data_IF_903017186325
#
_entry.id   IF_903017186325
#
_cell.length_a   1.000
_cell.length_b   1.000
_cell.length_c   1.000
_cell.angle_alpha   90.00
_cell.angle_beta   90.00
_cell.angle_gamma   90.00
#
_symmetry.space_group_name_H-M   'P 1'
#
loop_
_entity.id
_entity.type
_entity.pdbx_description
1 polymer ?
#
# COMPACT_ATOMS: atom_id res chain seq x y z
N UNK A 1 -18.20 -0.66 -8.24
CA UNK A 1 -17.05 -0.44 -8.80
C UNK A 1 -16.16 -1.27 -9.26
N UNK A 2 -15.66 -1.42 -10.71
CA UNK A 2 -15.04 -2.54 -11.02
C UNK A 2 -13.08 -2.22 -10.05
N UNK A 3 -12.48 -3.78 -10.11
CA UNK A 3 -11.04 -3.46 -9.24
C UNK A 3 -9.81 -2.57 -10.41
N UNK A 4 -10.34 -2.54 -11.19
CA UNK A 4 -9.43 -1.86 -12.26
C UNK A 4 -9.36 -0.12 -11.90
N UNK A 5 -10.86 0.19 -11.49
CA UNK A 5 -11.49 1.19 -11.63
C UNK A 5 -11.22 1.83 -10.13
N UNK A 6 -11.55 0.72 -9.07
CA UNK A 6 -10.77 1.21 -7.86
C UNK A 6 -9.42 1.31 -7.78
N UNK A 7 -8.55 0.81 -8.34
CA UNK A 7 -7.16 0.80 -8.26
C UNK A 7 -6.84 2.20 -9.10
N UNK A 8 -7.29 2.62 -10.07
CA UNK A 8 -6.76 4.08 -10.69
C UNK A 8 -7.86 4.83 -10.03
N UNK A 9 -8.63 4.80 -8.78
CA UNK A 9 -8.93 5.84 -8.00
C UNK A 9 -8.49 5.93 -6.85
N UNK A 10 -7.42 5.06 -6.06
CA UNK A 10 -7.15 5.21 -5.07
C UNK A 10 -5.28 6.39 -6.00
N UNK A 11 -4.90 5.18 -7.23
CA UNK A 11 -4.23 6.45 -7.59
C UNK A 11 -4.87 8.12 -7.96
N UNK A 12 -5.31 8.05 -8.57
CA UNK A 12 -6.36 9.63 -8.72
C UNK A 12 -6.34 10.52 -7.26
N UNK A 13 -6.94 9.68 -6.37
CA UNK A 13 -6.99 10.35 -5.06
C UNK A 13 -5.61 10.51 -4.33
N UNK A 14 -4.52 9.97 -4.45
CA UNK A 14 -2.93 9.82 -4.09
C UNK A 14 -2.15 11.11 -4.61
N UNK A 15 -2.82 11.28 -6.29
CA UNK A 15 -2.37 12.20 -7.28
C UNK A 15 -2.68 13.42 -6.93
N UNK A 16 -4.27 13.80 -6.75
CA UNK A 16 -4.76 14.56 -6.31
C UNK A 16 -4.25 15.42 -5.20
N UNK A 17 -3.93 14.26 -3.98
CA UNK A 17 -3.32 14.96 -2.98
C UNK A 17 -1.93 15.31 -3.21
N UNK A 18 -0.81 14.72 -4.09
CA UNK A 18 -0.05 15.77 -4.44
C UNK A 18 0.38 16.81 -5.25
N UNK A 19 -1.03 17.11 -5.95
CA UNK A 19 -1.03 18.02 -6.83
C UNK A 19 -1.73 19.54 -5.49
N UNK A 20 -2.43 18.86 -4.35
CA UNK A 20 -2.41 20.29 -4.01
C UNK A 20 -1.56 20.32 -2.55
N UNK A 21 -1.20 19.47 -2.52
CA UNK A 21 0.14 19.47 -1.31
C UNK A 21 1.22 20.21 -1.74
N UNK A 22 1.41 21.42 -1.11
CA UNK A 22 2.64 21.98 -1.53
C UNK A 22 3.79 21.81 -0.58
N UNK A 23 4.15 20.81 0.16
CA UNK A 23 5.15 20.05 0.15
C UNK A 23 6.65 20.50 -0.53
N UNK A 24 7.11 21.61 -0.48
CA UNK A 24 8.48 21.89 -1.44
C UNK A 24 9.34 20.83 -2.17
N UNK A 25 9.16 19.75 -2.11
CA UNK A 25 10.09 18.61 -3.46
C UNK A 25 8.92 18.08 -3.82
N UNK A 26 7.34 17.90 -3.75
CA UNK A 26 6.78 17.09 -4.06
C UNK A 26 5.86 17.24 -5.13
N UNK A 27 5.70 18.68 -5.42
CA UNK A 27 4.73 19.04 -6.58
C UNK A 27 5.50 18.86 -8.08
N UNK A 28 6.71 18.66 -7.65
CA UNK A 28 7.59 18.78 -9.55
C UNK A 28 6.91 16.90 -10.19
N UNK A 29 6.67 15.91 -9.48
CA UNK A 29 5.94 14.68 -10.06
C UNK A 29 5.27 13.95 -9.46
N UNK A 30 3.85 14.82 -9.74
CA UNK A 30 2.78 14.21 -8.51
C UNK A 30 2.26 12.69 -9.31
N UNK A 31 2.83 12.21 -11.00
CA UNK A 31 2.16 11.32 -11.15
C UNK A 31 3.64 10.46 -10.58
N UNK A 32 4.32 10.26 -10.50
CA UNK A 32 5.34 9.10 -10.21
C UNK A 32 5.11 9.25 -8.25
N UNK A 33 5.02 10.46 -7.29
CA UNK A 33 5.04 10.09 -5.92
C UNK A 33 3.48 9.68 -5.55
N UNK A 34 2.35 9.53 -6.93
CA UNK A 34 1.23 8.44 -6.31
C UNK A 34 1.77 7.67 -6.74
N UNK A 35 2.06 6.81 -7.67
CA UNK A 35 2.91 5.70 -8.01
C UNK A 35 3.40 5.05 -6.84
N UNK A 36 4.60 6.05 -6.35
CA UNK A 36 5.61 4.92 -5.57
C UNK A 36 4.97 4.86 -4.38
N UNK A 37 3.85 5.84 -3.94
CA UNK A 37 2.88 5.70 -2.88
C UNK A 37 1.81 4.36 -2.48
N UNK A 38 1.65 4.18 -4.09
CA UNK A 38 0.82 2.98 -4.05
C UNK A 38 1.90 1.52 -3.90
N UNK A 39 2.99 1.75 -4.57
CA UNK A 39 3.97 0.86 -4.49
C UNK A 39 4.29 0.45 -3.01
N UNK A 40 4.19 1.68 -2.02
CA UNK A 40 4.96 1.64 -0.68
C UNK A 40 3.56 0.94 0.05
N UNK A 41 2.10 1.49 -0.17
CA UNK A 41 1.44 0.83 0.48
C UNK A 41 0.88 -0.48 0.42
N UNK A 42 1.73 -0.87 -0.92
CA UNK A 42 1.58 -2.49 -1.32
C UNK A 42 2.45 -3.53 -0.61
N UNK A 43 3.99 -2.89 -0.77
CA UNK A 43 4.67 -3.31 0.21
C UNK A 43 4.51 -3.25 1.17
N UNK A 44 4.19 -2.49 1.88
CA UNK A 44 3.55 -1.93 3.49
C UNK A 44 2.59 -3.78 3.65
N UNK A 45 1.21 -3.75 2.67
CA UNK A 45 0.52 -4.85 3.25
C UNK A 45 0.96 -6.27 2.75
N UNK A 46 1.90 -6.47 1.96
CA UNK A 46 2.60 -7.96 2.00
C UNK A 46 3.69 -8.05 3.06
N UNK A 47 4.35 -6.90 3.49
CA UNK A 47 5.25 -7.32 4.54
C UNK A 47 4.38 -7.25 5.30
N UNK A 48 3.27 -6.75 5.98
CA UNK A 48 2.38 -7.24 7.00
C UNK A 48 2.03 -8.81 7.10
N UNK A 49 1.27 -8.80 5.73
CA UNK A 49 0.98 -10.27 5.74
C UNK A 49 2.07 -11.54 5.97
N UNK A 50 3.42 -11.10 5.51
CA UNK A 50 4.55 -11.75 5.66
C UNK A 50 4.81 -12.24 7.58
N UNK A 51 4.84 -10.97 7.90
CA UNK A 51 4.86 -11.17 9.57
C UNK A 51 3.97 -12.11 10.18
N UNK A 52 2.95 -11.95 9.73
CA UNK A 52 1.54 -12.86 10.08
C UNK A 52 1.51 -14.50 10.13
N UNK A 53 1.88 -14.17 8.01
CA UNK A 53 2.43 -15.82 8.40
C UNK A 53 3.70 -16.27 9.19
N UNK A 54 4.67 -15.58 9.26
CA UNK A 54 5.82 -16.19 9.84
C UNK A 54 5.31 -16.38 11.39
N UNK A 55 5.11 -15.62 12.09
CA UNK A 55 4.09 -15.92 13.42
C UNK A 55 3.48 -17.00 14.03
N UNK A 56 2.64 -17.41 12.36
CA UNK A 56 2.20 -18.60 12.66
C UNK A 56 2.26 -19.84 12.47
N UNK A 57 3.54 -19.62 11.46
CA UNK A 57 4.37 -21.12 11.10
C UNK A 57 5.46 -20.96 11.95
N UNK A 58 5.63 -20.54 13.06
CA UNK A 58 6.65 -20.21 13.62
C UNK A 58 7.99 -20.31 12.96
N UNK A 59 8.11 -19.54 11.90
CA UNK A 59 9.13 -19.65 10.66
C UNK A 59 9.73 -18.17 10.71
N UNK A 60 11.40 -18.58 10.59
CA UNK A 60 12.44 -17.15 10.99
C UNK A 60 11.97 -16.17 10.00
N UNK A 61 12.09 -15.11 9.86
CA UNK A 61 11.73 -14.26 8.60
C UNK A 61 12.91 -14.32 7.84
N UNK A 62 14.12 -14.56 8.39
CA UNK A 62 15.15 -15.05 7.89
C UNK A 62 15.91 -16.41 6.97
N UNK A 63 14.45 -16.84 6.98
CA UNK A 63 14.68 -18.05 5.76
C UNK A 63 15.18 -17.42 4.98
N UNK A 64 16.10 -18.44 3.97
CA UNK A 64 16.44 -17.82 2.79
C UNK A 64 14.93 -18.21 1.25
N UNK A 65 14.56 -18.97 1.80
CA UNK A 65 13.14 -19.53 0.84
C UNK A 65 12.03 -18.16 1.05
N UNK A 66 11.83 -18.11 2.44
CA UNK A 66 11.28 -17.41 2.56
C UNK A 66 11.19 -16.07 1.87
N UNK A 67 12.12 -15.47 2.34
CA UNK A 67 12.91 -14.22 1.98
C UNK A 67 12.69 -14.08 0.11
N UNK A 68 12.89 -14.87 -0.15
CA UNK A 68 13.13 -15.22 -1.80
C UNK A 68 11.82 -14.95 -2.49
N UNK A 69 10.92 -15.57 -1.61
CA UNK A 69 9.44 -15.54 -1.77
C UNK A 69 9.32 -14.18 -1.90
N UNK A 70 9.50 -13.37 -0.40
CA UNK A 70 9.24 -11.97 -0.40
C UNK A 70 9.42 -11.06 -1.46
N UNK A 71 11.30 -11.26 -2.00
CA UNK A 71 11.44 -10.31 -2.89
C UNK A 71 10.57 -11.25 -4.39
N UNK A 72 10.78 -12.36 -5.06
CA UNK A 72 10.06 -12.67 -5.90
C UNK A 72 8.23 -11.61 -5.92
N UNK A 73 7.53 -12.22 -5.20
CA UNK A 73 6.32 -11.06 -5.26
C UNK A 73 6.53 -9.78 -5.23
N UNK A 74 7.24 -9.17 -4.01
CA UNK A 74 7.07 -7.61 -4.51
C UNK A 74 7.74 -6.95 -5.56
N UNK A 75 8.71 -7.85 -6.16
CA UNK A 75 9.18 -7.33 -7.68
C UNK A 75 7.74 -7.30 -8.22
N UNK A 76 7.09 -8.64 -8.40
CA UNK A 76 5.87 -8.72 -9.38
C UNK A 76 5.19 -7.39 -9.25
N UNK A 77 5.05 -7.01 -7.93
CA UNK A 77 4.41 -6.10 -8.13
C UNK A 77 4.79 -4.61 -8.05
N UNK A 78 5.77 -4.50 -8.04
CA UNK A 78 6.60 -3.11 -9.05
C UNK A 78 6.66 -3.33 -10.47
N UNK A 79 6.79 -4.17 -10.89
CA UNK A 79 6.38 -4.37 -12.48
C UNK A 79 5.73 -4.69 -12.81
N UNK A 80 3.97 -4.59 -12.03
CA UNK A 80 3.14 -4.58 -12.48
C UNK A 80 2.89 -2.95 -12.06
N UNK A 81 3.22 -2.10 -11.28
CA UNK A 81 2.62 -0.93 -11.33
C UNK A 81 3.26 0.01 -12.17
N UNK A 82 4.59 -0.22 -12.82
CA UNK A 82 4.91 0.50 -13.85
C UNK A 82 4.25 0.09 -15.35
N UNK A 83 3.82 -0.75 -15.43
CA UNK A 83 2.93 -1.07 -16.31
C UNK A 83 1.48 -0.38 -16.30
N UNK A 84 1.09 -0.36 -15.22
CA UNK A 84 -0.05 0.27 -14.99
C UNK A 84 -0.08 1.64 -15.48
N UNK A 85 1.45 2.43 -14.88
CA UNK A 85 1.60 3.72 -14.73
C UNK A 85 2.08 4.42 -15.93
N UNK A 86 2.84 3.77 -16.71
CA UNK A 86 3.68 4.17 -17.69
C UNK A 86 2.70 4.19 -19.01
N UNK A 87 1.45 4.22 -18.73
CA UNK A 87 0.28 4.88 -20.08
C UNK A 87 -0.34 5.85 -19.91
N UNK A 88 0.19 6.91 -19.84
CA UNK A 88 -0.49 8.47 -19.54
C UNK A 88 -1.69 8.32 -20.12
N UNK A 89 -2.00 7.68 -21.16
CA UNK A 89 -3.31 8.34 -21.80
C UNK A 89 -4.01 7.47 -21.30
N UNK A 90 -4.34 6.19 -20.66
CA UNK A 90 -4.92 5.14 -20.19
C UNK A 90 -5.34 5.73 -18.92
N UNK A 91 -4.95 6.17 -17.97
CA UNK A 91 -5.03 6.40 -15.96
C UNK A 91 -5.51 7.80 -16.33
N UNK A 92 -5.29 8.69 -17.49
CA UNK A 92 -5.76 9.99 -17.75
C UNK A 92 -7.31 9.89 -18.61
N UNK A 93 -8.04 8.88 -18.81
CA UNK A 93 -8.97 8.69 -19.26
C UNK A 93 -10.07 8.26 -17.91
N UNK A 94 -9.10 7.43 -17.26
CA UNK A 94 -10.19 7.69 -15.63
C UNK A 94 -10.13 8.84 -15.26
N UNK A 95 -9.26 9.78 -14.85
CA UNK A 95 -9.42 10.61 -14.02
C UNK A 95 -10.61 11.64 -14.59
N UNK A 96 -10.49 12.03 -15.86
CA UNK A 96 -11.46 12.59 -16.82
C UNK A 96 -13.15 12.05 -16.20
N UNK A 97 -13.10 10.42 -16.07
CA UNK A 97 -14.54 9.83 -15.76
C UNK A 97 -14.35 10.26 -14.32
N UNK A 98 -13.67 10.18 -13.57
CA UNK A 98 -13.99 10.93 -11.68
C UNK A 98 -13.90 12.24 -11.89
N UNK A 99 -13.36 13.07 -12.15
CA UNK A 99 -13.50 14.62 -12.31
C UNK A 99 -15.17 14.94 -12.39
N UNK A 100 -16.02 14.14 -13.79
CA UNK A 100 -17.53 14.60 -13.61
C UNK A 100 -18.19 13.81 -12.54
N UNK A 101 -17.29 12.74 -11.47
CA UNK A 101 -18.32 12.15 -10.57
C UNK A 101 -19.23 13.54 -9.33
N UNK A 102 -20.52 13.58 -9.00
CA UNK A 102 -20.94 14.05 -8.00
C UNK A 102 -20.12 13.99 -6.74
N UNK A 103 -20.28 15.39 -5.72
CA UNK A 103 -19.49 15.43 -5.47
C UNK A 103 -19.48 14.63 -3.93
N UNK A 104 -21.27 13.49 -4.05
CA UNK A 104 -21.22 13.16 -2.92
C UNK A 104 -20.70 11.54 -3.27
N UNK A 105 -20.92 11.19 -4.42
CA UNK A 105 -19.86 9.98 -4.77
C UNK A 105 -18.59 9.98 -4.52
N UNK A 106 -18.00 11.25 -4.85
CA UNK A 106 -16.53 11.51 -4.89
C UNK A 106 -16.32 11.54 -3.29
N UNK A 107 -16.87 11.98 -1.88
CA UNK A 107 -16.59 12.56 -0.72
C UNK A 107 -16.70 10.51 -0.08
N UNK A 108 -17.42 9.89 -0.22
CA UNK A 108 -17.55 8.78 -0.08
C UNK A 108 -16.41 7.74 -0.79
N UNK A 109 -16.02 8.08 -1.97
CA UNK A 109 -14.63 7.09 -2.31
C UNK A 109 -13.50 7.96 -1.53
N UNK A 110 -13.66 9.57 -1.17
CA UNK A 110 -12.51 9.58 -0.77
C UNK A 110 -12.31 8.91 0.76
N UNK A 111 -13.38 9.12 1.35
CA UNK A 111 -13.26 8.23 3.00
C UNK A 111 -12.73 6.79 2.75
N UNK A 112 -13.12 5.86 1.54
CA UNK A 112 -13.15 4.88 1.66
C UNK A 112 -11.41 4.22 1.35
N UNK A 113 -10.93 5.25 0.65
CA UNK A 113 -9.67 5.14 0.08
C UNK A 113 -8.27 5.97 1.52
N UNK A 114 -9.02 6.74 2.36
CA UNK A 114 -7.97 6.97 3.60
C UNK A 114 -8.09 6.11 4.12
N UNK A 115 -9.56 5.39 4.46
CA UNK A 115 -9.90 4.19 5.65
C UNK A 115 -9.03 3.14 5.07
N UNK A 116 -8.57 2.92 3.72
CA UNK A 116 -7.66 2.15 3.40
C UNK A 116 -6.45 2.28 3.57
N UNK A 117 -6.08 3.37 3.57
CA UNK A 117 -4.49 3.39 3.96
C UNK A 117 -4.11 3.49 5.39
N UNK A 118 -5.40 3.91 6.20
CA UNK A 118 -5.30 3.71 7.27
C UNK A 118 -5.42 2.40 7.71
N UNK A 119 -5.49 1.51 6.91
CA UNK A 119 -6.05 0.12 7.49
C UNK A 119 -4.73 -0.38 7.17
N UNK A 120 -4.19 -0.25 6.20
CA UNK A 120 -2.51 -1.09 5.92
C UNK A 120 -1.87 -0.33 6.87
N UNK A 121 -1.62 0.61 7.26
CA UNK A 121 -0.39 1.06 8.00
C UNK A 121 -1.22 0.58 9.58
N UNK A 122 -2.17 0.91 9.97
CA UNK A 122 -2.48 0.23 11.25
C UNK A 122 -1.85 -1.70 11.02
N UNK A 123 -2.45 -1.94 10.37
CA UNK A 123 -2.62 -3.98 10.60
C UNK A 123 -1.28 -3.89 10.31
N UNK A 124 0.03 -2.94 9.65
CA UNK A 124 1.60 -3.16 9.36
C UNK A 124 1.85 -3.13 10.78
N UNK A 125 1.48 -1.57 11.43
CA UNK A 125 1.97 -1.55 12.97
C UNK A 125 1.70 -3.01 14.21
N UNK A 126 0.22 -3.38 13.68
CA UNK A 126 -0.28 -4.17 14.85
C UNK A 126 0.37 -5.44 14.37
N UNK A 127 1.17 -5.66 13.50
CA UNK A 127 1.83 -6.58 12.76
C UNK A 127 3.90 -6.72 13.56
N UNK A 128 3.80 -5.45 13.33
CA UNK A 128 4.85 -5.53 14.39
C UNK A 128 4.96 -5.66 15.85
N UNK A 129 4.12 -5.13 16.33
CA UNK A 129 3.30 -5.55 17.79
C UNK A 129 3.50 -6.45 18.17
N UNK A 130 2.65 -7.77 17.43
CA UNK A 130 3.05 -9.27 17.12
C UNK A 130 3.92 -9.82 17.41
N UNK A 131 4.78 -9.56 16.67
CA UNK A 131 6.06 -10.10 16.53
C UNK A 131 7.05 -9.64 17.65
N UNK A 132 7.13 -8.58 18.01
CA UNK A 132 7.66 -7.90 19.27
C UNK A 132 7.10 -8.84 20.35
N UNK A 133 5.89 -9.02 20.52
CA UNK A 133 5.30 -9.69 21.87
C UNK A 133 5.80 -11.12 21.61
N UNK A 134 6.29 -12.04 20.63
CA UNK A 134 5.97 -13.31 19.97
C UNK A 134 7.75 -13.74 20.42
N UNK A 135 8.83 -12.16 20.01
CA UNK A 135 9.98 -12.84 20.49
C UNK A 135 10.41 -13.63 21.71
N UNK A 136 11.41 -14.83 21.35
CA UNK A 136 11.93 -15.56 22.43
C UNK A 136 11.97 -14.40 23.86
N UNK A 137 12.41 -13.13 23.88
CA UNK A 137 13.48 -12.50 24.80
C UNK A 137 12.08 -12.10 25.63
N UNK A 138 10.68 -11.82 25.41
CA UNK A 138 9.48 -11.67 25.91
C UNK A 138 8.67 -12.76 26.79
N UNK A 139 8.88 -14.33 25.88
CA UNK A 139 8.14 -15.20 26.19
C UNK A 139 9.15 -15.28 27.70
N UNK A 140 10.44 -15.29 27.53
CA UNK A 140 11.21 -15.90 29.09
C UNK A 140 10.89 -14.82 30.07
N UNK A 141 10.46 -13.70 29.96
CA UNK A 141 9.65 -12.58 31.24
C UNK A 141 8.64 -12.75 31.55
N UNK A 142 7.66 -13.46 30.81
CA UNK A 142 5.92 -14.27 30.96
C UNK A 142 6.40 -15.07 32.14
N UNK A 143 7.47 -15.69 31.87
CA UNK A 143 7.61 -17.52 33.11
C UNK A 143 7.76 -16.85 33.87
N UNK A 144 8.86 -15.80 34.79
CA UNK A 144 8.58 -15.67 36.44
C UNK A 144 7.63 -14.85 36.86
#
# INVERSE_FOLDING_TARGET
>A
MTIRKAYYYLFYKLYRFFVITDLGFRKQYPDINAASSIAMLEMLALFSLFMHYAILTDTSLGDDCFFLIFIGVGLSIFVFNIVCFRNKKLWRKYFREFDKWPRRKNNTGTLIVWLLVLLVIGNTIFSFYLLYLHSPAHVATRQK
#
